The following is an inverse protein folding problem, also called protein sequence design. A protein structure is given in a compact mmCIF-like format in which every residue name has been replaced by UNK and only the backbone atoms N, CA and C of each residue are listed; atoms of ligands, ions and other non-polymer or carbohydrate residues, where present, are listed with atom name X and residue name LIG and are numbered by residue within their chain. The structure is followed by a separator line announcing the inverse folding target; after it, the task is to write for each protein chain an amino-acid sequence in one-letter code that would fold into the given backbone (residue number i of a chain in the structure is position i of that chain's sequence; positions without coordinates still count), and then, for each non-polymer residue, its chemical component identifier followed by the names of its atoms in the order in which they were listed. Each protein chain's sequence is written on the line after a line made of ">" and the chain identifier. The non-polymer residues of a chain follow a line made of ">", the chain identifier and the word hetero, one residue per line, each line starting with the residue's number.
data_IF_162812155380
#
_entry.id   IF_162812155380
#
_cell.length_a   1.000
_cell.length_b   1.000
_cell.length_c   1.000
_cell.angle_alpha   90.00
_cell.angle_beta   90.00
_cell.angle_gamma   90.00
#
_symmetry.space_group_name_H-M   'P 1'
#
loop_
_entity.id
_entity.type
_entity.pdbx_description
1 polymer ?
2 polymer ?
3 non-polymer ?
4 non-polymer ?
5 non-polymer ?
6 non-polymer ?
7 non-polymer ?
8 non-polymer ?
9 water ?
#
# COMPACT_ATOMS: atom_id res chain seq x y z
N UNK A 6 5.41 13.90 -15.25
CA UNK A 6 6.42 13.19 -16.03
C UNK A 6 6.02 11.73 -16.34
N UNK A 7 5.28 11.10 -15.42
CA UNK A 7 5.03 9.66 -15.51
C UNK A 7 3.89 9.27 -14.57
N UNK A 8 2.77 8.77 -15.10
CA UNK A 8 1.63 8.40 -14.26
C UNK A 8 1.11 7.04 -14.70
N UNK A 9 0.74 6.19 -13.74
CA UNK A 9 0.36 4.81 -14.03
C UNK A 9 -1.06 4.51 -13.59
N UNK A 10 -1.71 3.62 -14.33
CA UNK A 10 -2.95 3.01 -13.87
C UNK A 10 -2.75 1.50 -13.86
N UNK A 11 -2.99 0.89 -12.71
CA UNK A 11 -2.81 -0.55 -12.47
C UNK A 11 -4.15 -1.18 -12.10
N UNK A 12 -4.47 -2.29 -12.75
CA UNK A 12 -5.53 -3.19 -12.31
C UNK A 12 -4.84 -4.45 -11.82
N UNK A 13 -5.01 -4.74 -10.53
CA UNK A 13 -4.37 -5.92 -9.96
C UNK A 13 -5.41 -6.96 -9.59
N UNK A 14 -4.96 -8.21 -9.59
CA UNK A 14 -5.74 -9.35 -9.15
C UNK A 14 -4.88 -10.25 -8.27
N UNK A 15 -5.54 -10.84 -7.28
CA UNK A 15 -4.94 -11.84 -6.41
C UNK A 15 -5.89 -13.04 -6.38
N UNK A 16 -5.38 -14.20 -6.81
CA UNK A 16 -6.14 -15.45 -6.85
C UNK A 16 -5.50 -16.42 -5.87
N UNK A 17 -6.22 -16.79 -4.82
CA UNK A 17 -5.67 -17.60 -3.75
C UNK A 17 -6.35 -18.97 -3.80
N UNK A 18 -5.60 -20.00 -4.14
CA UNK A 18 -6.15 -21.34 -4.29
C UNK A 18 -5.86 -22.11 -3.00
N UNK A 19 -6.91 -22.30 -2.21
CA UNK A 19 -6.80 -22.94 -0.91
C UNK A 19 -6.79 -24.46 -1.06
N UNK A 20 -7.71 -25.00 -1.86
CA UNK A 20 -7.76 -26.41 -2.18
C UNK A 20 -8.46 -26.57 -3.54
N UNK A 21 -8.66 -27.83 -3.93
CA UNK A 21 -9.23 -28.11 -5.25
C UNK A 21 -10.65 -27.58 -5.40
N UNK A 22 -11.31 -27.26 -4.30
CA UNK A 22 -12.69 -26.82 -4.32
C UNK A 22 -12.90 -25.39 -3.86
N UNK A 23 -11.85 -24.71 -3.36
CA UNK A 23 -11.99 -23.37 -2.79
C UNK A 23 -10.87 -22.46 -3.27
N UNK A 24 -11.27 -21.34 -3.88
CA UNK A 24 -10.36 -20.28 -4.25
C UNK A 24 -11.00 -18.95 -3.87
N UNK A 25 -10.16 -17.94 -3.77
CA UNK A 25 -10.55 -16.56 -3.56
C UNK A 25 -10.08 -15.75 -4.75
N UNK A 26 -10.91 -14.82 -5.21
CA UNK A 26 -10.50 -13.85 -6.21
C UNK A 26 -10.70 -12.43 -5.72
N UNK A 27 -9.65 -11.61 -5.76
CA UNK A 27 -9.70 -10.22 -5.35
C UNK A 27 -9.08 -9.34 -6.42
N UNK A 28 -9.45 -8.06 -6.44
CA UNK A 28 -8.87 -7.16 -7.42
C UNK A 28 -9.22 -5.72 -7.12
N UNK A 29 -8.48 -4.82 -7.78
CA UNK A 29 -8.65 -3.39 -7.51
C UNK A 29 -7.94 -2.59 -8.60
N UNK A 30 -8.26 -1.29 -8.66
CA UNK A 30 -7.62 -0.37 -9.60
C UNK A 30 -6.99 0.81 -8.88
N UNK A 31 -5.82 1.23 -9.36
CA UNK A 31 -4.94 2.17 -8.68
C UNK A 31 -4.39 3.20 -9.67
N UNK A 32 -4.54 4.48 -9.30
CA UNK A 32 -3.93 5.59 -10.02
C UNK A 32 -2.68 5.96 -9.25
N UNK A 33 -1.50 5.63 -9.80
CA UNK A 33 -0.27 5.63 -9.00
C UNK A 33 -0.49 4.87 -7.70
N UNK A 34 -0.36 5.53 -6.53
CA UNK A 34 -0.59 4.85 -5.25
C UNK A 34 -2.01 5.05 -4.71
N UNK A 35 -2.86 5.77 -5.43
CA UNK A 35 -4.22 6.08 -4.98
C UNK A 35 -5.19 5.02 -5.50
N UNK A 36 -5.84 4.30 -4.58
CA UNK A 36 -6.84 3.34 -5.03
C UNK A 36 -8.07 4.08 -5.54
N UNK A 37 -8.45 3.77 -6.78
CA UNK A 37 -9.57 4.42 -7.42
C UNK A 37 -10.75 3.48 -7.60
N UNK A 38 -10.50 2.16 -7.60
CA UNK A 38 -11.57 1.20 -7.81
C UNK A 38 -11.37 -0.03 -6.93
N UNK A 39 -12.50 -0.61 -6.54
CA UNK A 39 -12.52 -1.92 -5.91
C UNK A 39 -13.33 -2.90 -6.73
N UNK A 40 -13.41 -4.13 -6.23
CA UNK A 40 -14.21 -5.17 -6.86
C UNK A 40 -15.06 -5.87 -5.81
N UNK A 41 -16.38 -5.90 -6.02
CA UNK A 41 -17.31 -6.57 -5.12
C UNK A 41 -17.50 -8.00 -5.61
N UNK A 42 -16.90 -8.95 -4.87
CA UNK A 42 -16.98 -10.37 -5.21
C UNK A 42 -18.35 -10.94 -4.89
N UNK A 43 -19.06 -10.36 -3.91
CA UNK A 43 -20.40 -10.83 -3.58
C UNK A 43 -21.34 -10.66 -4.76
N UNK A 44 -21.26 -9.52 -5.45
CA UNK A 44 -22.17 -9.17 -6.53
C UNK A 44 -21.51 -9.18 -7.90
N UNK A 45 -20.18 -9.32 -7.95
CA UNK A 45 -19.45 -9.28 -9.19
C UNK A 45 -19.50 -7.93 -9.88
N UNK A 46 -19.23 -6.83 -9.15
CA UNK A 46 -19.40 -5.50 -9.74
C UNK A 46 -18.23 -4.59 -9.37
N UNK A 47 -18.04 -3.54 -10.17
CA UNK A 47 -17.00 -2.55 -9.86
C UNK A 47 -17.44 -1.68 -8.69
N UNK A 48 -16.50 -1.35 -7.81
CA UNK A 48 -16.71 -0.39 -6.74
C UNK A 48 -16.01 0.92 -7.12
N UNK A 49 -16.79 1.97 -7.40
CA UNK A 49 -16.22 3.26 -7.75
C UNK A 49 -15.95 4.07 -6.48
N UNK A 50 -14.66 4.24 -6.13
CA UNK A 50 -14.31 4.79 -4.82
C UNK A 50 -14.35 6.31 -4.75
N UNK A 51 -14.30 6.99 -5.88
CA UNK A 51 -14.38 8.44 -5.92
C UNK A 51 -15.50 8.85 -6.86
N UNK A 52 -16.05 10.04 -6.61
CA UNK A 52 -17.06 10.60 -7.50
C UNK A 52 -16.55 10.70 -8.93
N UNK A 53 -15.24 10.77 -9.14
CA UNK A 53 -14.66 10.91 -10.46
C UNK A 53 -14.09 9.60 -11.00
N UNK A 54 -14.31 8.48 -10.32
CA UNK A 54 -13.71 7.21 -10.70
C UNK A 54 -14.23 6.66 -12.04
N UNK A 55 -15.30 7.23 -12.59
CA UNK A 55 -15.69 6.78 -13.93
C UNK A 55 -14.89 7.45 -15.03
N UNK A 56 -14.03 8.42 -14.69
CA UNK A 56 -13.31 9.15 -15.72
C UNK A 56 -14.21 9.77 -16.77
N UNK A 57 -13.83 9.61 -18.05
CA UNK A 57 -14.66 10.06 -19.15
C UNK A 57 -15.46 8.92 -19.79
N UNK A 58 -15.45 7.74 -19.18
CA UNK A 58 -16.15 6.58 -19.75
C UNK A 58 -17.65 6.66 -19.49
N UNK A 59 -18.42 6.19 -20.46
CA UNK A 59 -19.87 6.06 -20.32
C UNK A 59 -20.22 4.85 -19.46
N UNK A 60 -21.44 4.85 -18.91
CA UNK A 60 -21.92 3.70 -18.16
C UNK A 60 -21.95 2.44 -19.02
N UNK A 61 -22.22 2.56 -20.31
CA UNK A 61 -22.24 1.37 -21.17
C UNK A 61 -20.85 0.76 -21.30
N UNK A 62 -19.83 1.60 -21.46
CA UNK A 62 -18.47 1.09 -21.55
C UNK A 62 -18.07 0.39 -20.26
N UNK A 63 -18.39 1.03 -19.13
CA UNK A 63 -18.04 0.45 -17.84
C UNK A 63 -18.81 -0.85 -17.59
N UNK A 64 -20.05 -0.96 -18.08
CA UNK A 64 -20.81 -2.20 -17.93
C UNK A 64 -20.19 -3.32 -18.75
N UNK A 65 -19.78 -3.02 -19.98
CA UNK A 65 -19.00 -3.97 -20.77
C UNK A 65 -17.80 -4.46 -19.98
N UNK A 66 -17.04 -3.53 -19.39
CA UNK A 66 -15.85 -3.94 -18.64
C UNK A 66 -16.21 -4.79 -17.44
N UNK A 67 -17.30 -4.44 -16.75
CA UNK A 67 -17.71 -5.19 -15.58
C UNK A 67 -18.03 -6.64 -15.95
N UNK A 68 -18.76 -6.84 -17.05
CA UNK A 68 -19.05 -8.21 -17.48
C UNK A 68 -17.77 -8.93 -17.89
N UNK A 69 -16.86 -8.23 -18.57
CA UNK A 69 -15.57 -8.82 -18.90
C UNK A 69 -14.80 -9.25 -17.64
N UNK A 70 -14.75 -8.39 -16.63
CA UNK A 70 -13.98 -8.73 -15.42
C UNK A 70 -14.61 -9.89 -14.68
N UNK A 71 -15.94 -9.94 -14.60
CA UNK A 71 -16.62 -11.02 -13.83
C UNK A 71 -16.34 -12.34 -14.53
N UNK A 72 -16.44 -12.31 -15.83
CA UNK A 72 -16.20 -13.51 -16.62
C UNK A 72 -14.75 -13.94 -16.54
N UNK A 73 -13.82 -12.99 -16.61
CA UNK A 73 -12.39 -13.29 -16.49
C UNK A 73 -12.06 -13.91 -15.12
N UNK A 74 -12.50 -13.26 -14.05
CA UNK A 74 -12.21 -13.79 -12.71
C UNK A 74 -12.74 -15.21 -12.57
N UNK A 75 -14.01 -15.43 -12.95
CA UNK A 75 -14.56 -16.77 -12.79
C UNK A 75 -13.84 -17.79 -13.67
N UNK A 76 -13.58 -17.43 -14.93
CA UNK A 76 -13.06 -18.41 -15.87
C UNK A 76 -11.60 -18.74 -15.64
N UNK A 77 -10.79 -17.74 -15.28
CA UNK A 77 -9.42 -18.02 -14.86
C UNK A 77 -9.40 -18.96 -13.66
N UNK A 78 -10.21 -18.64 -12.63
CA UNK A 78 -10.25 -19.50 -11.46
C UNK A 78 -10.60 -20.94 -11.85
N UNK A 79 -11.63 -21.12 -12.68
CA UNK A 79 -12.03 -22.49 -12.94
C UNK A 79 -11.04 -23.21 -13.84
N UNK A 80 -10.39 -22.52 -14.77
CA UNK A 80 -9.44 -23.20 -15.64
C UNK A 80 -8.20 -23.62 -14.86
N UNK A 81 -7.77 -22.79 -13.90
CA UNK A 81 -6.67 -23.19 -13.04
C UNK A 81 -7.09 -24.38 -12.17
N UNK A 82 -8.31 -24.36 -11.64
CA UNK A 82 -8.73 -25.46 -10.77
C UNK A 82 -8.85 -26.76 -11.53
N UNK A 83 -9.30 -26.69 -12.79
CA UNK A 83 -9.27 -27.86 -13.66
C UNK A 83 -7.84 -28.35 -13.89
N UNK A 84 -7.00 -27.50 -14.48
CA UNK A 84 -5.65 -27.92 -14.83
C UNK A 84 -4.81 -28.31 -13.63
N UNK A 85 -5.20 -27.89 -12.43
CA UNK A 85 -4.43 -28.22 -11.22
C UNK A 85 -4.83 -29.59 -10.69
N UNK A 86 -5.37 -30.44 -11.55
CA UNK A 86 -5.65 -31.86 -11.28
C UNK A 86 -6.11 -32.12 -9.85
N UNK A 87 -5.54 -33.15 -9.23
CA UNK A 87 -5.79 -33.45 -7.83
C UNK A 87 -4.74 -32.81 -6.91
N UNK A 88 -3.46 -32.91 -7.29
CA UNK A 88 -2.34 -32.35 -6.54
C UNK A 88 -2.53 -32.41 -5.03
N UNK A 89 -2.99 -31.30 -4.47
CA UNK A 89 -3.09 -31.02 -3.04
C UNK A 89 -1.69 -30.91 -2.41
N UNK A 90 -0.66 -31.30 -3.16
CA UNK A 90 0.70 -30.94 -2.78
C UNK A 90 1.01 -29.50 -3.16
N UNK A 91 0.64 -29.09 -4.37
CA UNK A 91 0.83 -27.71 -4.78
C UNK A 91 -0.02 -26.77 -3.92
N UNK A 92 -1.13 -27.25 -3.37
CA UNK A 92 -2.02 -26.39 -2.58
C UNK A 92 -1.44 -26.18 -1.18
N UNK A 93 -1.59 -24.97 -0.60
CA UNK A 93 -2.19 -23.80 -1.24
C UNK A 93 -1.21 -23.08 -2.15
N UNK A 94 -1.70 -22.35 -3.14
CA UNK A 94 -0.80 -21.55 -3.97
C UNK A 94 -1.52 -20.26 -4.37
N UNK A 95 -0.76 -19.29 -4.86
CA UNK A 95 -1.30 -17.96 -5.06
C UNK A 95 -0.79 -17.38 -6.37
N UNK A 96 -1.69 -16.77 -7.14
CA UNK A 96 -1.37 -16.18 -8.44
C UNK A 96 -1.67 -14.69 -8.35
N UNK A 97 -0.73 -13.85 -8.76
CA UNK A 97 -0.95 -12.41 -8.78
C UNK A 97 -0.85 -11.89 -10.20
N UNK A 98 -1.70 -10.92 -10.53
CA UNK A 98 -1.66 -10.28 -11.85
C UNK A 98 -1.57 -8.77 -11.66
N UNK A 99 -0.70 -8.14 -12.43
CA UNK A 99 -0.57 -6.68 -12.43
C UNK A 99 -0.62 -6.24 -13.88
N UNK A 100 -1.69 -5.58 -14.28
CA UNK A 100 -1.88 -5.17 -15.66
C UNK A 100 -2.17 -3.68 -15.68
N UNK A 101 -1.86 -3.01 -16.78
CA UNK A 101 -2.17 -1.59 -16.83
C UNK A 101 -1.27 -0.84 -17.79
N UNK A 102 -1.16 0.45 -17.53
CA UNK A 102 -0.55 1.33 -18.52
C UNK A 102 0.06 2.55 -17.83
N UNK A 103 0.88 3.26 -18.60
CA UNK A 103 1.64 4.43 -18.12
C UNK A 103 1.56 5.51 -19.17
N UNK A 104 1.25 6.74 -18.73
CA UNK A 104 1.34 7.92 -19.57
C UNK A 104 2.63 8.64 -19.24
N UNK A 105 3.39 8.99 -20.28
CA UNK A 105 4.70 9.62 -20.17
C UNK A 105 4.63 10.98 -20.85
N UNK A 106 5.22 12.00 -20.20
CA UNK A 106 5.06 13.37 -20.66
C UNK A 106 5.64 13.59 -22.05
N UNK A 107 6.69 12.85 -22.42
CA UNK A 107 7.34 13.09 -23.69
C UNK A 107 7.19 12.00 -24.73
N UNK A 108 6.75 10.81 -24.31
CA UNK A 108 6.75 9.64 -25.18
C UNK A 108 5.40 8.96 -25.25
N UNK A 109 5.40 7.82 -25.93
CA UNK A 109 4.20 7.03 -26.10
C UNK A 109 3.85 6.32 -24.80
N UNK A 110 2.59 5.94 -24.62
CA UNK A 110 2.23 5.17 -23.43
C UNK A 110 2.96 3.84 -23.38
N UNK A 111 2.97 3.25 -22.18
CA UNK A 111 3.45 1.89 -21.98
C UNK A 111 2.27 1.05 -21.52
N UNK A 112 2.25 -0.22 -21.93
CA UNK A 112 1.25 -1.15 -21.44
C UNK A 112 1.90 -2.43 -20.97
N UNK A 113 1.27 -3.07 -19.97
CA UNK A 113 1.90 -4.26 -19.41
C UNK A 113 0.86 -5.20 -18.80
N UNK A 114 1.29 -6.47 -18.67
CA UNK A 114 0.46 -7.53 -18.06
C UNK A 114 1.46 -8.56 -17.52
N UNK A 115 1.71 -8.53 -16.22
CA UNK A 115 2.70 -9.39 -15.57
C UNK A 115 2.02 -10.32 -14.58
N UNK A 116 2.53 -11.54 -14.48
CA UNK A 116 1.93 -12.58 -13.65
C UNK A 116 3.00 -13.18 -12.76
N UNK A 117 2.66 -13.40 -11.51
CA UNK A 117 3.53 -14.06 -10.55
C UNK A 117 2.84 -15.32 -10.01
N UNK A 118 3.66 -16.31 -9.65
CA UNK A 118 3.23 -17.55 -9.02
C UNK A 118 4.01 -17.70 -7.72
N UNK A 119 3.29 -17.82 -6.60
CA UNK A 119 3.88 -17.90 -5.27
C UNK A 119 4.97 -16.85 -5.06
N UNK A 120 4.67 -15.62 -5.48
CA UNK A 120 5.53 -14.49 -5.20
C UNK A 120 6.71 -14.30 -6.12
N UNK A 121 6.86 -15.16 -7.15
CA UNK A 121 7.95 -15.04 -8.10
C UNK A 121 7.41 -14.81 -9.50
N UNK A 122 8.11 -14.01 -10.30
CA UNK A 122 7.71 -13.80 -11.69
C UNK A 122 7.49 -15.12 -12.41
N UNK A 123 6.36 -15.23 -13.12
CA UNK A 123 6.03 -16.40 -13.88
C UNK A 123 6.05 -16.13 -15.37
N UNK A 124 5.34 -15.09 -15.82
CA UNK A 124 5.27 -14.84 -17.26
C UNK A 124 4.76 -13.41 -17.44
N UNK A 125 4.86 -12.92 -18.68
CA UNK A 125 4.37 -11.57 -18.96
C UNK A 125 3.83 -11.53 -20.39
N UNK A 126 3.06 -10.48 -20.69
CA UNK A 126 2.52 -10.30 -22.03
C UNK A 126 3.35 -9.24 -22.75
N UNK A 127 3.90 -9.61 -23.91
CA UNK A 127 4.72 -8.74 -24.75
C UNK A 127 4.01 -8.61 -26.09
N UNK A 128 3.17 -7.58 -26.19
CA UNK A 128 2.48 -7.14 -27.40
C UNK A 128 1.56 -8.20 -28.01
N UNK A 129 2.13 -9.30 -28.45
CA UNK A 129 1.37 -10.35 -29.08
C UNK A 129 1.51 -11.69 -28.38
N UNK A 130 2.45 -11.81 -27.45
CA UNK A 130 2.97 -13.10 -27.08
C UNK A 130 3.10 -13.18 -25.57
N UNK A 131 2.67 -14.31 -25.03
CA UNK A 131 2.95 -14.65 -23.64
C UNK A 131 4.36 -15.23 -23.53
N UNK A 132 5.18 -14.64 -22.67
CA UNK A 132 6.60 -14.92 -22.61
C UNK A 132 6.92 -15.44 -21.21
N UNK A 133 7.51 -16.64 -21.07
CA UNK A 133 7.85 -17.13 -19.73
C UNK A 133 9.01 -16.37 -19.13
N UNK A 134 8.95 -16.18 -17.82
CA UNK A 134 10.08 -15.59 -17.13
C UNK A 134 11.26 -16.55 -17.17
N UNK A 135 12.46 -16.10 -17.52
CA UNK A 135 13.63 -17.00 -17.42
C UNK A 135 13.77 -17.64 -16.05
N UNK A 136 13.39 -16.93 -14.99
CA UNK A 136 13.53 -17.45 -13.65
C UNK A 136 12.44 -18.38 -13.14
N UNK A 137 11.55 -18.95 -13.97
CA UNK A 137 10.51 -19.79 -13.38
C UNK A 137 10.27 -21.05 -14.20
N UNK A 138 11.24 -21.43 -15.03
CA UNK A 138 11.45 -22.70 -15.70
C UNK A 138 10.20 -23.33 -16.28
N UNK A 139 10.15 -24.66 -16.16
CA UNK A 139 9.12 -25.51 -16.72
C UNK A 139 7.73 -24.91 -16.72
N UNK A 140 7.19 -24.74 -15.51
CA UNK A 140 5.80 -24.29 -15.36
C UNK A 140 5.51 -23.08 -16.23
N UNK A 141 6.39 -22.07 -16.18
CA UNK A 141 6.13 -20.86 -16.95
C UNK A 141 5.97 -21.22 -18.43
N UNK A 142 6.98 -21.92 -18.95
CA UNK A 142 6.99 -22.49 -20.28
C UNK A 142 5.66 -23.19 -20.60
N UNK A 143 5.24 -24.11 -19.73
CA UNK A 143 4.00 -24.86 -19.99
C UNK A 143 2.82 -23.92 -20.14
N UNK A 144 2.62 -23.04 -19.15
CA UNK A 144 1.48 -22.13 -19.20
C UNK A 144 1.53 -21.30 -20.47
N UNK A 145 2.73 -20.86 -20.84
CA UNK A 145 2.79 -19.95 -21.96
C UNK A 145 2.40 -20.67 -23.24
N UNK A 146 2.81 -21.94 -23.40
CA UNK A 146 2.35 -22.69 -24.57
C UNK A 146 0.83 -22.59 -24.68
N UNK A 147 0.13 -22.93 -23.61
CA UNK A 147 -1.33 -22.92 -23.66
C UNK A 147 -1.85 -21.54 -23.98
N UNK A 148 -1.34 -20.53 -23.28
CA UNK A 148 -1.86 -19.19 -23.49
C UNK A 148 -1.63 -18.76 -24.93
N UNK A 149 -0.49 -19.16 -25.51
CA UNK A 149 -0.20 -18.73 -26.85
C UNK A 149 -0.96 -19.51 -27.91
N UNK A 150 -1.38 -20.74 -27.59
CA UNK A 150 -2.00 -21.58 -28.61
C UNK A 150 -3.51 -21.69 -28.42
N UNK A 151 -3.96 -21.96 -27.19
CA UNK A 151 -5.37 -22.30 -27.01
C UNK A 151 -6.23 -21.06 -26.83
N UNK A 152 -5.70 -20.02 -26.17
CA UNK A 152 -6.49 -18.85 -25.84
C UNK A 152 -6.09 -17.67 -26.72
N UNK A 153 -6.21 -17.85 -28.04
CA UNK A 153 -5.57 -16.90 -28.95
C UNK A 153 -6.40 -15.65 -29.20
N UNK A 154 -7.71 -15.67 -28.96
CA UNK A 154 -8.53 -14.48 -29.12
C UNK A 154 -8.59 -13.63 -27.86
N UNK A 155 -8.60 -14.30 -26.71
CA UNK A 155 -8.40 -13.64 -25.43
C UNK A 155 -7.15 -12.78 -25.50
N UNK A 156 -6.15 -13.23 -26.24
CA UNK A 156 -4.90 -12.50 -26.36
C UNK A 156 -5.09 -11.17 -27.09
N UNK A 157 -5.84 -11.14 -28.18
CA UNK A 157 -6.01 -9.85 -28.84
C UNK A 157 -6.92 -8.93 -28.03
N UNK A 158 -7.87 -9.50 -27.28
CA UNK A 158 -8.61 -8.71 -26.29
C UNK A 158 -7.68 -8.06 -25.28
N UNK A 159 -6.76 -8.85 -24.71
CA UNK A 159 -5.81 -8.31 -23.73
C UNK A 159 -4.97 -7.21 -24.35
N UNK A 160 -4.42 -7.45 -25.55
CA UNK A 160 -3.59 -6.43 -26.17
C UNK A 160 -4.35 -5.14 -26.36
N UNK A 161 -5.60 -5.23 -26.86
CA UNK A 161 -6.38 -4.03 -27.10
C UNK A 161 -6.69 -3.30 -25.81
N UNK A 162 -6.97 -4.05 -24.75
CA UNK A 162 -7.26 -3.41 -23.46
C UNK A 162 -6.04 -2.68 -22.92
N UNK A 163 -4.85 -3.29 -22.99
CA UNK A 163 -3.76 -2.63 -22.27
C UNK A 163 -3.17 -1.52 -23.14
N UNK A 164 -3.20 -1.68 -24.46
CA UNK A 164 -2.55 -0.70 -25.32
C UNK A 164 -3.46 0.44 -25.75
N UNK A 165 -4.77 0.24 -25.75
CA UNK A 165 -5.70 1.25 -26.26
C UNK A 165 -6.69 1.69 -25.21
N UNK A 166 -7.46 0.74 -24.64
CA UNK A 166 -8.48 1.09 -23.66
C UNK A 166 -7.88 1.71 -22.41
N UNK A 167 -6.77 1.15 -21.90
CA UNK A 167 -6.22 1.64 -20.65
C UNK A 167 -5.69 3.07 -20.75
N UNK A 168 -4.82 3.43 -21.69
CA UNK A 168 -4.39 4.84 -21.74
C UNK A 168 -5.55 5.82 -21.99
N UNK A 169 -6.55 5.44 -22.77
CA UNK A 169 -7.72 6.31 -22.97
C UNK A 169 -8.44 6.54 -21.65
N UNK A 170 -8.69 5.46 -20.92
CA UNK A 170 -9.32 5.58 -19.61
C UNK A 170 -8.48 6.44 -18.66
N UNK A 171 -7.17 6.19 -18.62
CA UNK A 171 -6.30 6.92 -17.69
C UNK A 171 -6.34 8.41 -17.97
N UNK A 172 -6.30 8.80 -19.25
CA UNK A 172 -6.36 10.22 -19.60
C UNK A 172 -7.65 10.85 -19.08
N UNK A 173 -8.78 10.19 -19.34
CA UNK A 173 -10.04 10.71 -18.83
C UNK A 173 -10.16 10.69 -17.32
N UNK A 174 -9.51 9.72 -16.67
CA UNK A 174 -9.57 9.63 -15.22
C UNK A 174 -8.77 10.74 -14.56
N UNK A 175 -7.56 10.99 -15.08
CA UNK A 175 -6.79 12.14 -14.62
C UNK A 175 -7.56 13.44 -14.81
N UNK A 176 -8.25 13.57 -15.95
CA UNK A 176 -8.99 14.81 -16.20
C UNK A 176 -10.19 14.96 -15.24
N UNK A 177 -10.93 13.88 -15.01
CA UNK A 177 -12.07 13.94 -14.11
C UNK A 177 -11.65 14.23 -12.68
N UNK A 178 -10.47 13.71 -12.30
CA UNK A 178 -9.97 13.85 -10.94
C UNK A 178 -8.91 14.93 -10.79
N UNK A 179 -8.88 15.91 -11.69
CA UNK A 179 -7.74 16.82 -11.73
C UNK A 179 -7.64 17.66 -10.47
N UNK A 180 -8.77 18.08 -9.90
CA UNK A 180 -8.73 18.92 -8.70
C UNK A 180 -8.68 18.11 -7.42
N UNK A 181 -8.43 16.81 -7.51
CA UNK A 181 -7.99 16.00 -6.38
C UNK A 181 -6.54 15.56 -6.53
N UNK A 182 -6.16 15.04 -7.70
CA UNK A 182 -4.84 14.45 -7.85
C UNK A 182 -3.73 15.49 -7.82
N UNK A 183 -4.02 16.77 -8.08
CA UNK A 183 -3.01 17.82 -7.98
C UNK A 183 -3.11 18.62 -6.69
N UNK A 184 -3.80 18.08 -5.68
CA UNK A 184 -4.02 18.82 -4.44
C UNK A 184 -2.70 19.04 -3.70
N UNK A 185 -2.70 20.05 -2.85
CA UNK A 185 -1.63 20.27 -1.88
C UNK A 185 -2.27 20.26 -0.50
N UNK A 186 -1.69 19.48 0.42
CA UNK A 186 -2.23 19.34 1.77
C UNK A 186 -1.11 19.61 2.75
N UNK A 187 -1.36 20.53 3.70
CA UNK A 187 -0.30 20.92 4.62
C UNK A 187 -0.22 19.95 5.79
N UNK A 188 0.97 19.56 6.21
CA UNK A 188 1.08 18.68 7.38
C UNK A 188 0.98 19.48 8.67
N UNK A 189 0.75 18.75 9.75
CA UNK A 189 1.02 19.24 11.10
C UNK A 189 2.24 18.53 11.63
N UNK A 190 2.82 19.09 12.68
CA UNK A 190 3.98 18.47 13.31
C UNK A 190 3.78 18.47 14.81
N UNK A 191 4.39 17.49 15.47
CA UNK A 191 4.41 17.50 16.93
C UNK A 191 5.67 16.79 17.42
N UNK A 192 6.11 17.15 18.63
CA UNK A 192 7.34 16.59 19.20
C UNK A 192 7.02 15.65 20.34
N UNK A 193 7.90 14.66 20.52
CA UNK A 193 7.82 13.74 21.65
C UNK A 193 9.22 13.25 22.00
N UNK A 194 9.35 12.65 23.18
CA UNK A 194 10.55 11.91 23.51
C UNK A 194 10.46 10.51 22.90
N UNK A 195 11.60 9.86 22.79
CA UNK A 195 11.67 8.52 22.25
C UNK A 195 12.45 7.63 23.19
N UNK A 196 12.62 6.36 22.85
CA UNK A 196 13.39 5.47 23.72
C UNK A 196 14.82 5.93 23.89
N UNK A 197 15.34 5.74 25.09
CA UNK A 197 16.71 6.13 25.44
C UNK A 197 17.72 5.57 24.44
N UNK A 198 18.57 6.40 23.84
CA UNK A 198 19.67 5.85 23.04
C UNK A 198 20.80 5.27 23.87
N UNK A 199 20.83 5.55 25.17
CA UNK A 199 21.89 5.10 26.05
C UNK A 199 21.97 5.97 27.28
N UNK A 200 22.78 5.57 28.27
CA UNK A 200 22.86 6.37 29.50
C UNK A 200 23.39 7.76 29.20
N UNK A 201 22.81 8.76 29.87
CA UNK A 201 23.17 10.14 29.60
C UNK A 201 22.83 10.64 28.22
N UNK A 202 21.91 9.96 27.51
CA UNK A 202 21.48 10.37 26.18
C UNK A 202 19.95 10.38 26.10
N UNK A 203 19.43 11.23 25.22
CA UNK A 203 18.00 11.40 25.02
C UNK A 203 17.71 11.22 23.54
N UNK A 204 16.48 10.83 23.20
CA UNK A 204 16.03 10.80 21.82
C UNK A 204 14.84 11.73 21.66
N UNK A 205 14.95 12.71 20.77
CA UNK A 205 13.86 13.60 20.43
C UNK A 205 13.24 13.11 19.14
N UNK A 206 11.92 13.25 19.02
CA UNK A 206 11.16 12.75 17.87
C UNK A 206 10.30 13.87 17.33
N UNK A 207 10.43 14.15 16.03
CA UNK A 207 9.61 15.12 15.35
C UNK A 207 8.70 14.35 14.39
N UNK A 208 7.40 14.41 14.64
CA UNK A 208 6.40 13.70 13.85
C UNK A 208 5.81 14.72 12.88
N UNK A 209 5.72 14.36 11.60
CA UNK A 209 5.18 15.21 10.56
C UNK A 209 4.11 14.41 9.85
N UNK A 210 2.87 14.88 9.86
CA UNK A 210 1.77 14.05 9.36
C UNK A 210 0.74 14.87 8.61
N UNK A 211 0.15 14.25 7.59
CA UNK A 211 -0.94 14.88 6.87
C UNK A 211 -0.52 15.65 5.64
N UNK A 212 0.69 15.39 5.14
CA UNK A 212 1.12 16.12 3.96
C UNK A 212 0.84 15.34 2.69
N UNK A 213 0.61 16.10 1.61
CA UNK A 213 0.51 15.55 0.25
C UNK A 213 0.88 16.68 -0.69
N UNK A 214 1.68 16.43 -1.74
CA UNK A 214 2.28 15.16 -2.15
C UNK A 214 3.46 14.73 -1.27
N UNK A 215 4.08 13.60 -1.61
CA UNK A 215 5.02 12.94 -0.71
C UNK A 215 6.36 13.63 -0.50
N UNK A 216 6.93 14.37 -1.46
CA UNK A 216 8.23 15.01 -1.20
C UNK A 216 8.17 15.95 0.01
N UNK A 217 9.13 15.82 0.92
CA UNK A 217 9.13 16.58 2.17
C UNK A 217 10.56 16.67 2.69
N UNK A 218 10.86 17.72 3.45
CA UNK A 218 12.17 17.93 4.04
C UNK A 218 11.98 18.20 5.52
N UNK A 219 12.75 17.52 6.37
CA UNK A 219 12.65 17.72 7.82
C UNK A 219 14.05 17.69 8.38
N UNK A 220 14.38 18.67 9.24
CA UNK A 220 15.68 18.69 9.91
C UNK A 220 15.53 19.16 11.35
N UNK A 221 16.25 18.53 12.27
CA UNK A 221 16.42 19.13 13.59
C UNK A 221 17.43 20.28 13.51
N UNK A 222 17.21 21.32 14.30
CA UNK A 222 17.91 22.59 14.20
C UNK A 222 18.29 23.11 15.57
N UNK A 223 19.41 23.82 15.65
CA UNK A 223 19.66 24.73 16.77
C UNK A 223 19.78 26.12 16.16
N UNK A 224 18.72 26.91 16.29
CA UNK A 224 18.69 28.17 15.59
C UNK A 224 18.71 27.91 14.09
N UNK A 225 19.66 28.53 13.40
CA UNK A 225 19.76 28.31 11.96
C UNK A 225 20.69 27.16 11.59
N UNK A 226 21.24 26.44 12.58
CA UNK A 226 22.21 25.38 12.35
C UNK A 226 21.51 24.02 12.29
N UNK A 227 21.49 23.42 11.11
CA UNK A 227 21.03 22.04 10.99
C UNK A 227 21.88 21.11 11.85
N UNK A 228 21.24 20.12 12.47
CA UNK A 228 21.90 19.21 13.41
C UNK A 228 22.31 17.91 12.73
N UNK A 229 23.56 17.48 12.99
CA UNK A 229 24.13 16.27 12.39
C UNK A 229 23.32 15.02 12.70
N UNK A 230 22.82 14.89 13.93
CA UNK A 230 22.19 13.61 14.28
C UNK A 230 20.84 13.34 13.66
N UNK A 231 20.31 14.24 12.83
CA UNK A 231 18.96 14.08 12.28
C UNK A 231 18.85 12.77 11.51
N UNK A 232 17.80 12.00 11.79
CA UNK A 232 17.60 10.75 11.07
C UNK A 232 16.14 10.61 10.69
N UNK A 233 15.88 10.50 9.38
CA UNK A 233 14.52 10.37 8.89
C UNK A 233 14.15 8.91 8.72
N UNK A 234 12.89 8.59 9.02
CA UNK A 234 12.33 7.28 8.82
C UNK A 234 11.74 7.15 7.44
N UNK A 235 10.87 6.15 7.28
CA UNK A 235 10.20 5.93 6.01
C UNK A 235 8.97 6.84 5.89
N UNK A 236 8.58 7.15 4.66
CA UNK A 236 7.34 7.89 4.46
C UNK A 236 6.20 6.89 4.47
N UNK A 237 5.33 6.97 5.49
CA UNK A 237 4.28 5.98 5.76
C UNK A 237 2.89 6.54 5.42
N UNK A 238 1.96 5.68 4.98
CA UNK A 238 0.63 6.19 4.57
C UNK A 238 -0.33 6.45 5.72
N UNK A 239 -1.13 7.51 5.56
CA UNK A 239 -2.35 7.74 6.32
C UNK A 239 -3.54 7.39 5.44
N UNK A 240 -4.69 7.14 6.08
CA UNK A 240 -5.93 7.07 5.33
C UNK A 240 -6.27 8.45 4.76
N UNK A 241 -7.05 8.45 3.66
CA UNK A 241 -7.49 9.67 2.96
C UNK A 241 -6.35 10.49 2.35
N UNK A 242 -5.36 9.80 1.81
CA UNK A 242 -4.43 10.40 0.87
C UNK A 242 -3.45 11.40 1.47
N UNK A 243 -2.93 11.14 2.66
CA UNK A 243 -1.80 11.91 3.16
C UNK A 243 -0.76 10.95 3.72
N UNK A 244 0.38 11.52 4.12
CA UNK A 244 1.55 10.73 4.48
C UNK A 244 2.11 11.21 5.82
N UNK A 245 3.00 10.38 6.37
CA UNK A 245 3.56 10.55 7.71
C UNK A 245 5.06 10.27 7.67
N UNK A 246 5.84 11.06 8.43
CA UNK A 246 7.28 10.86 8.49
C UNK A 246 7.77 11.25 9.89
N UNK A 247 8.66 10.43 10.43
CA UNK A 247 9.28 10.63 11.74
C UNK A 247 10.74 11.01 11.56
N UNK A 248 11.18 12.06 12.26
CA UNK A 248 12.58 12.47 12.21
C UNK A 248 13.11 12.49 13.64
N UNK A 249 14.11 11.67 13.94
CA UNK A 249 14.64 11.57 15.29
C UNK A 249 16.00 12.27 15.42
N UNK A 250 16.36 12.55 16.67
CA UNK A 250 17.68 13.10 16.96
C UNK A 250 18.14 12.56 18.31
N UNK A 251 19.36 12.02 18.37
CA UNK A 251 19.95 11.65 19.65
C UNK A 251 20.75 12.84 20.17
N UNK A 252 20.57 13.18 21.44
CA UNK A 252 21.24 14.34 22.02
C UNK A 252 21.81 13.99 23.39
N UNK A 253 22.95 14.59 23.72
CA UNK A 253 23.58 14.35 25.02
C UNK A 253 22.74 14.97 26.13
N UNK A 254 22.82 14.35 27.32
CA UNK A 254 22.25 14.90 28.54
C UNK A 254 22.65 16.37 28.69
N UNK A 255 21.65 17.22 28.95
CA UNK A 255 21.92 18.62 29.23
C UNK A 255 22.10 19.50 28.01
N UNK A 256 21.61 19.08 26.86
CA UNK A 256 21.82 19.82 25.62
C UNK A 256 20.56 19.98 24.79
N UNK A 257 19.40 19.50 25.25
CA UNK A 257 18.22 19.50 24.38
C UNK A 257 17.52 20.86 24.33
N UNK A 258 17.63 21.68 25.38
CA UNK A 258 16.99 22.99 25.35
C UNK A 258 17.53 23.82 24.18
N UNK A 259 16.63 24.44 23.44
CA UNK A 259 17.00 25.28 22.33
C UNK A 259 16.90 24.59 20.98
N UNK A 260 16.68 23.28 20.97
CA UNK A 260 16.50 22.56 19.72
C UNK A 260 15.10 22.74 19.15
N UNK A 261 14.98 22.65 17.83
CA UNK A 261 13.69 22.75 17.14
C UNK A 261 13.69 21.84 15.93
N UNK A 262 12.49 21.54 15.44
CA UNK A 262 12.27 20.76 14.23
C UNK A 262 11.76 21.69 13.14
N UNK A 263 12.32 21.59 11.94
CA UNK A 263 11.93 22.46 10.84
C UNK A 263 11.47 21.62 9.65
N UNK A 264 10.30 21.97 9.10
CA UNK A 264 9.65 21.20 8.05
C UNK A 264 9.45 22.10 6.84
N UNK A 265 9.92 21.63 5.67
CA UNK A 265 9.67 22.25 4.38
C UNK A 265 8.81 21.33 3.54
N UNK A 266 7.84 21.92 2.84
CA UNK A 266 6.94 21.15 2.01
C UNK A 266 6.31 22.07 0.98
N UNK A 267 5.95 21.50 -0.18
CA UNK A 267 5.42 22.31 -1.27
C UNK A 267 4.19 23.10 -0.85
N UNK A 268 3.38 22.56 0.06
CA UNK A 268 2.14 23.19 0.49
C UNK A 268 2.36 24.39 1.37
N UNK A 269 3.58 24.59 1.87
CA UNK A 269 3.89 25.71 2.75
C UNK A 269 4.43 26.89 1.96
N UNK A 270 5.45 26.66 1.13
CA UNK A 270 6.07 27.70 0.33
C UNK A 270 6.42 28.93 1.15
N UNK A 271 7.62 28.97 1.73
CA UNK A 271 8.05 30.16 2.44
C UNK A 271 7.35 30.37 3.76
N UNK A 272 6.82 29.31 4.35
CA UNK A 272 6.31 29.36 5.70
C UNK A 272 6.60 28.01 6.33
N UNK A 273 7.91 27.69 6.42
CA UNK A 273 8.36 26.46 7.05
C UNK A 273 7.72 26.30 8.42
N UNK A 274 7.39 25.08 8.77
CA UNK A 274 6.98 24.80 10.15
C UNK A 274 8.22 24.75 11.02
N UNK A 275 8.23 25.50 12.13
CA UNK A 275 9.33 25.43 13.08
C UNK A 275 8.73 25.21 14.46
N UNK A 276 9.05 24.07 15.07
CA UNK A 276 8.51 23.66 16.37
C UNK A 276 9.63 23.51 17.38
N UNK A 277 9.52 24.20 18.53
CA UNK A 277 10.58 24.13 19.52
C UNK A 277 10.30 23.04 20.55
N UNK A 278 11.36 22.31 20.91
CA UNK A 278 11.27 21.36 22.01
C UNK A 278 11.03 22.11 23.32
N UNK A 279 9.97 21.73 24.04
CA UNK A 279 9.62 22.40 25.29
C UNK A 279 9.66 21.45 26.48
N UNK A 280 10.22 20.26 26.30
CA UNK A 280 10.52 19.42 27.44
C UNK A 280 9.55 18.28 27.61
N UNK A 281 9.89 17.45 28.61
CA UNK A 281 9.60 16.03 28.75
C UNK A 281 10.95 15.36 28.99
N UNK A 282 12.00 16.19 29.05
CA UNK A 282 13.38 15.73 29.01
C UNK A 282 13.93 15.68 30.43
N UNK B 3 6.44 -20.80 -1.43
CA UNK B 3 7.82 -20.71 -1.88
C UNK B 3 7.96 -19.69 -3.00
N UNK B 4 8.42 -18.48 -2.66
CA UNK B 4 8.96 -18.16 -1.34
C UNK B 4 7.92 -17.57 -0.38
N UNK B 5 8.31 -17.46 0.88
CA UNK B 5 7.43 -16.94 1.93
C UNK B 5 8.15 -15.79 2.60
N UNK B 6 7.43 -14.68 2.82
CA UNK B 6 8.02 -13.47 3.36
C UNK B 6 7.21 -12.98 4.56
N UNK B 7 7.91 -12.56 5.59
CA UNK B 7 7.37 -12.25 6.91
C UNK B 7 6.89 -10.81 6.96
N UNK B 8 5.69 -10.56 7.48
CA UNK B 8 5.18 -9.19 7.51
C UNK B 8 6.01 -8.28 8.40
N UNK B 9 6.18 -7.04 7.94
CA UNK B 9 6.70 -5.92 8.74
C UNK B 9 5.51 -5.11 9.26
N UNK B 10 5.57 -4.71 10.54
CA UNK B 10 4.41 -4.15 11.25
C UNK B 10 4.79 -2.79 11.82
N UNK B 11 4.10 -1.73 11.40
CA UNK B 11 4.37 -0.40 11.92
C UNK B 11 3.09 0.25 12.43
N UNK B 12 3.17 0.88 13.61
CA UNK B 12 2.01 1.45 14.29
C UNK B 12 2.30 2.90 14.61
N UNK B 13 1.35 3.78 14.27
CA UNK B 13 1.54 5.22 14.42
C UNK B 13 0.20 5.94 14.40
N UNK B 14 0.16 7.10 15.04
CA UNK B 14 -1.10 7.84 15.08
C UNK B 14 -1.11 8.92 14.01
N UNK B 15 -2.33 9.35 13.66
CA UNK B 15 -2.54 10.35 12.61
C UNK B 15 -2.27 11.76 13.14
N UNK B 16 -2.59 12.01 14.40
CA UNK B 16 -2.47 13.29 15.08
C UNK B 16 -1.71 13.12 16.37
N UNK B 17 -1.28 14.22 17.02
CA UNK B 17 -0.60 14.11 18.31
C UNK B 17 -1.44 13.31 19.30
N UNK B 18 -0.77 12.50 20.12
CA UNK B 18 -1.47 11.69 21.13
C UNK B 18 -1.84 12.58 22.30
N UNK B 19 -3.11 13.01 22.34
CA UNK B 19 -3.64 13.82 23.45
C UNK B 19 -4.81 13.08 24.05
N UNK B 20 -4.75 12.83 25.37
CA UNK B 20 -5.87 12.17 26.03
C UNK B 20 -7.15 12.98 25.81
N UNK B 21 -8.24 12.27 25.53
CA UNK B 21 -9.52 12.90 25.31
C UNK B 21 -9.74 13.52 23.96
N UNK B 22 -8.76 13.49 23.06
CA UNK B 22 -8.90 14.08 21.75
C UNK B 22 -9.02 12.99 20.68
N UNK B 23 -10.04 13.11 19.85
CA UNK B 23 -10.26 12.15 18.76
C UNK B 23 -9.04 12.08 17.86
N UNK B 24 -8.73 10.87 17.40
CA UNK B 24 -7.49 10.60 16.69
C UNK B 24 -7.73 9.38 15.82
N UNK B 25 -6.74 9.05 15.00
CA UNK B 25 -6.74 7.82 14.23
C UNK B 25 -5.47 7.04 14.51
N UNK B 26 -5.63 5.74 14.78
CA UNK B 26 -4.52 4.81 14.95
C UNK B 26 -4.33 3.99 13.67
N UNK B 27 -3.12 4.00 13.13
CA UNK B 27 -2.76 3.32 11.90
C UNK B 27 -1.86 2.14 12.20
N UNK B 28 -2.07 1.05 11.47
CA UNK B 28 -1.16 -0.08 11.43
C UNK B 28 -0.89 -0.42 9.98
N UNK B 29 0.36 -0.22 9.56
CA UNK B 29 0.84 -0.51 8.21
C UNK B 29 1.61 -1.82 8.23
N UNK B 30 1.10 -2.83 7.53
CA UNK B 30 1.66 -4.18 7.50
C UNK B 30 2.10 -4.46 6.07
N UNK B 31 3.38 -4.72 5.87
CA UNK B 31 3.91 -4.71 4.51
C UNK B 31 4.95 -5.81 4.32
N UNK B 32 5.27 -6.07 3.06
CA UNK B 32 6.35 -7.00 2.76
C UNK B 32 6.08 -8.47 3.03
N UNK B 33 4.83 -8.91 3.02
CA UNK B 33 4.54 -10.30 3.33
C UNK B 33 4.08 -11.08 2.10
N UNK B 34 4.19 -12.41 2.19
CA UNK B 34 3.77 -13.38 1.18
C UNK B 34 3.67 -14.75 1.84
N UNK B 35 2.59 -15.52 1.60
CA UNK B 35 1.43 -15.19 0.76
C UNK B 35 0.45 -14.22 1.41
N UNK B 36 -0.67 -13.97 0.74
CA UNK B 36 -1.58 -12.91 1.16
C UNK B 36 -2.40 -13.28 2.40
N UNK B 37 -2.62 -14.57 2.64
CA UNK B 37 -3.43 -14.96 3.79
C UNK B 37 -2.80 -14.46 5.08
N UNK B 38 -3.56 -13.69 5.85
CA UNK B 38 -3.03 -13.01 7.03
C UNK B 38 -4.18 -12.65 7.96
N UNK B 39 -3.87 -12.52 9.25
CA UNK B 39 -4.81 -11.97 10.23
C UNK B 39 -4.18 -10.73 10.86
N UNK B 40 -4.73 -9.56 10.58
CA UNK B 40 -4.30 -8.31 11.21
C UNK B 40 -5.46 -7.77 12.02
N UNK B 41 -5.20 -7.43 13.29
CA UNK B 41 -6.20 -6.85 14.19
C UNK B 41 -5.58 -5.68 14.94
N UNK B 42 -6.35 -4.60 15.07
CA UNK B 42 -6.00 -3.55 16.01
C UNK B 42 -6.60 -3.89 17.35
N UNK B 43 -5.84 -3.65 18.42
CA UNK B 43 -6.25 -4.04 19.77
C UNK B 43 -6.36 -2.83 20.68
N UNK B 44 -7.35 -2.87 21.55
CA UNK B 44 -7.48 -1.95 22.68
C UNK B 44 -7.53 -2.79 23.95
N UNK B 45 -6.50 -2.65 24.78
CA UNK B 45 -6.35 -3.44 26.00
C UNK B 45 -6.52 -4.93 25.74
N UNK B 46 -5.85 -5.40 24.69
CA UNK B 46 -5.77 -6.80 24.35
C UNK B 46 -6.92 -7.34 23.52
N UNK B 47 -8.00 -6.57 23.34
CA UNK B 47 -9.18 -7.04 22.63
C UNK B 47 -9.23 -6.44 21.24
N UNK B 48 -9.59 -7.28 20.26
CA UNK B 48 -9.74 -6.82 18.89
C UNK B 48 -10.71 -5.65 18.82
N UNK B 49 -10.29 -4.59 18.13
CA UNK B 49 -11.19 -3.48 17.84
C UNK B 49 -12.07 -3.88 16.67
N UNK B 50 -13.38 -3.95 16.92
CA UNK B 50 -14.32 -4.51 15.95
C UNK B 50 -14.63 -3.56 14.80
N UNK B 51 -14.61 -2.26 15.06
CA UNK B 51 -14.95 -1.24 14.06
C UNK B 51 -13.63 -0.66 13.54
N UNK B 52 -13.07 -1.27 12.51
CA UNK B 52 -11.83 -0.77 11.93
C UNK B 52 -12.04 -0.67 10.42
N UNK B 53 -11.11 0.02 9.78
CA UNK B 53 -11.07 0.11 8.34
C UNK B 53 -9.76 -0.48 7.85
N UNK B 54 -9.76 -1.03 6.65
CA UNK B 54 -8.51 -1.50 6.09
C UNK B 54 -8.57 -1.27 4.59
N UNK B 55 -7.40 -0.99 4.01
CA UNK B 55 -7.30 -0.89 2.55
C UNK B 55 -7.55 -2.27 1.91
N UNK B 56 -7.97 -2.25 0.64
CA UNK B 56 -7.99 -3.49 -0.09
C UNK B 56 -6.56 -4.00 -0.30
N UNK B 57 -6.43 -5.32 -0.39
CA UNK B 57 -5.13 -5.95 -0.61
C UNK B 57 -4.44 -5.41 -1.86
N UNK B 58 -3.17 -5.02 -1.71
CA UNK B 58 -2.33 -4.60 -2.83
C UNK B 58 -0.93 -5.15 -2.63
N UNK B 59 -0.05 -4.93 -3.61
CA UNK B 59 1.28 -5.49 -3.52
C UNK B 59 2.27 -4.57 -4.24
N UNK B 60 3.54 -4.71 -3.85
CA UNK B 60 4.63 -3.88 -4.36
C UNK B 60 5.24 -4.52 -5.60
N UNK B 61 6.26 -3.84 -6.14
CA UNK B 61 6.94 -4.31 -7.34
C UNK B 61 7.55 -5.69 -7.16
N UNK B 62 7.98 -6.04 -5.94
CA UNK B 62 8.55 -7.36 -5.70
C UNK B 62 7.49 -8.43 -5.42
N UNK B 63 6.21 -8.09 -5.59
CA UNK B 63 5.04 -8.96 -5.41
C UNK B 63 4.70 -9.19 -3.93
N UNK B 64 5.43 -8.59 -3.00
CA UNK B 64 5.05 -8.69 -1.59
C UNK B 64 3.85 -7.79 -1.30
N UNK B 65 2.97 -8.26 -0.41
CA UNK B 65 1.70 -7.61 -0.14
C UNK B 65 1.82 -6.52 0.94
N UNK B 66 0.86 -5.59 0.94
CA UNK B 66 0.78 -4.61 2.02
C UNK B 66 -0.68 -4.23 2.29
N UNK B 67 -0.95 -3.84 3.54
CA UNK B 67 -2.27 -3.46 4.00
C UNK B 67 -2.11 -2.30 4.99
N UNK B 68 -3.02 -1.33 4.90
CA UNK B 68 -3.11 -0.26 5.88
C UNK B 68 -4.40 -0.43 6.67
N UNK B 69 -4.28 -0.51 8.00
CA UNK B 69 -5.39 -0.57 8.92
C UNK B 69 -5.48 0.77 9.64
N UNK B 70 -6.71 1.23 9.94
CA UNK B 70 -6.86 2.44 10.74
C UNK B 70 -8.19 2.41 11.48
N UNK B 71 -8.21 3.04 12.64
CA UNK B 71 -9.44 3.15 13.41
C UNK B 71 -9.46 4.48 14.15
N UNK B 72 -10.65 5.05 14.27
CA UNK B 72 -10.80 6.23 15.11
C UNK B 72 -10.68 5.81 16.56
N UNK B 73 -9.93 6.56 17.35
CA UNK B 73 -9.86 6.24 18.76
C UNK B 73 -9.63 7.54 19.54
N UNK B 74 -9.94 7.48 20.82
CA UNK B 74 -9.68 8.59 21.74
C UNK B 74 -8.79 8.08 22.87
N UNK B 75 -7.51 8.43 22.87
CA UNK B 75 -6.60 7.86 23.88
C UNK B 75 -6.89 8.40 25.27
N UNK B 76 -6.47 7.63 26.27
CA UNK B 76 -6.42 8.05 27.66
C UNK B 76 -5.13 7.50 28.26
N UNK B 77 -4.85 7.88 29.51
CA UNK B 77 -3.57 7.46 30.08
C UNK B 77 -3.53 5.97 30.35
N UNK B 78 -4.67 5.36 30.67
CA UNK B 78 -4.70 3.95 31.04
C UNK B 78 -4.76 3.01 29.83
N UNK B 79 -5.32 3.45 28.71
CA UNK B 79 -5.55 2.53 27.59
C UNK B 79 -4.26 2.18 26.87
N UNK B 80 -4.16 0.90 26.47
CA UNK B 80 -3.03 0.38 25.71
C UNK B 80 -3.52 -0.10 24.36
N UNK B 81 -2.88 0.36 23.29
CA UNK B 81 -3.25 -0.01 21.93
C UNK B 81 -2.14 -0.79 21.25
N UNK B 82 -2.55 -1.69 20.35
CA UNK B 82 -1.57 -2.54 19.70
C UNK B 82 -2.06 -2.94 18.32
N UNK B 83 -1.15 -3.53 17.55
CA UNK B 83 -1.51 -4.18 16.28
C UNK B 83 -0.98 -5.60 16.35
N UNK B 84 -1.86 -6.57 16.14
CA UNK B 84 -1.52 -7.98 16.22
C UNK B 84 -1.65 -8.63 14.86
N UNK B 85 -0.69 -9.46 14.49
CA UNK B 85 -0.60 -10.06 13.17
C UNK B 85 -0.27 -11.55 13.30
N UNK B 86 -1.05 -12.39 12.63
CA UNK B 86 -0.74 -13.80 12.47
C UNK B 86 -0.56 -14.11 10.99
N UNK B 87 0.41 -14.98 10.70
CA UNK B 87 0.84 -15.24 9.33
C UNK B 87 1.61 -16.54 9.33
N UNK B 88 1.64 -17.22 8.17
CA UNK B 88 2.27 -18.54 8.13
C UNK B 88 3.76 -18.43 8.49
N UNK B 89 4.37 -17.29 8.21
CA UNK B 89 5.75 -17.05 8.60
C UNK B 89 5.94 -16.82 10.10
N UNK B 90 4.87 -16.85 10.89
CA UNK B 90 4.93 -16.50 12.30
C UNK B 90 4.53 -17.69 13.13
N UNK B 91 5.45 -18.13 14.00
CA UNK B 91 5.19 -19.27 14.88
C UNK B 91 4.01 -19.00 15.79
N UNK B 92 3.89 -17.77 16.27
CA UNK B 92 2.93 -17.30 17.23
C UNK B 92 2.54 -15.88 16.85
N UNK B 93 1.26 -15.50 16.99
CA UNK B 93 0.86 -14.13 16.66
C UNK B 93 1.81 -13.09 17.23
N UNK B 94 2.13 -12.08 16.45
CA UNK B 94 3.01 -11.00 16.85
C UNK B 94 2.19 -9.77 17.22
N UNK B 95 2.46 -9.23 18.40
CA UNK B 95 1.73 -8.07 18.90
C UNK B 95 2.71 -6.91 19.01
N UNK B 96 2.40 -5.81 18.33
CA UNK B 96 3.26 -4.64 18.28
C UNK B 96 2.54 -3.53 19.02
N UNK B 97 3.06 -3.21 20.18
CA UNK B 97 2.37 -2.32 21.09
C UNK B 97 2.58 -0.94 20.51
N UNK B 98 1.55 -0.08 20.59
CA UNK B 98 1.74 1.29 20.12
C UNK B 98 2.45 2.10 21.21
N UNK B 99 3.70 2.48 20.94
CA UNK B 99 4.40 3.49 21.75
C UNK B 99 3.82 4.86 21.45
N UNK B 100 3.19 5.48 22.45
CA UNK B 100 2.53 6.76 22.23
C UNK B 100 3.50 7.84 21.77
N UNK B 101 4.70 7.84 22.33
CA UNK B 101 5.65 8.92 22.06
C UNK B 101 6.41 8.68 20.76
N UNK B 102 6.82 7.45 20.53
CA UNK B 102 7.67 7.09 19.40
C UNK B 102 6.93 6.45 18.25
N UNK B 103 5.72 5.94 18.49
CA UNK B 103 5.13 4.95 17.60
C UNK B 103 6.01 3.72 17.56
N UNK B 104 5.65 2.80 16.68
CA UNK B 104 6.36 1.53 16.62
C UNK B 104 6.61 1.25 15.15
N UNK B 105 7.78 1.68 14.66
CA UNK B 105 8.13 1.58 13.25
C UNK B 105 9.31 0.64 13.03
N UNK B 106 9.46 0.16 11.80
CA UNK B 106 10.54 -0.73 11.39
C UNK B 106 11.18 -0.21 10.10
N UNK B 107 12.33 0.49 10.17
CA UNK B 107 13.07 0.91 8.97
C UNK B 107 13.93 -0.21 8.37
#
# INVERSE_FOLDING_TARGET
>A
ADASQEHVSFHVIQIFSFVNQSWARGQGSGWLDELQTHGWDSESGTIIFLHQWSKGQFSNEELSDLELLFRFYLFGLTREIQDHASQDYSKYPFEVQVKAGCELHSGGSPEGFFQVAFNGLDLLSFQQTTWVPSPGCGSLAQSVCHLLNHQYEGVTETVYNLIRSTCPRFLLGLLDAGKMYVHRQVRPEAWLSSGPSPGPGRLQLVCHVSGFYPKPVWVMWMRGEQEQQGTQLGDILPNANGTWYLRATLDVADGEAAGLSCRVKHSSLEGQDIILYWRGSL
>B
DAAIQRTPKIQVYSRHPAENGKSNFLNCYVSGFHPSDIEVDLLKNGERIEKVEHSDLSFSKDWSFYLLYYTEFTPTEKDEYACRVNHVTLSQPKIVKWDRDMGSLVPR
#
